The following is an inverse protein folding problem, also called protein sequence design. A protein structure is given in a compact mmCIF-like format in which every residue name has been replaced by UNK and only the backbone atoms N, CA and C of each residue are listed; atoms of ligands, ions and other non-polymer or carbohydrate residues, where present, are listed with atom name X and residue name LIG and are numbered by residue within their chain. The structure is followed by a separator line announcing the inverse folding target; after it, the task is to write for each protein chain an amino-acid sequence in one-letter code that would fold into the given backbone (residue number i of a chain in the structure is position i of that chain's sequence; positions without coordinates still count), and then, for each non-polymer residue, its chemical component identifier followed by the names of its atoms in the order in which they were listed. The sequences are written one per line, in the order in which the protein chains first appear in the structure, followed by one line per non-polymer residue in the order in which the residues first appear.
data_IF_774279929386
#
_entry.id   IF_774279929386
#
_cell.length_a   1.000
_cell.length_b   1.000
_cell.length_c   1.000
_cell.angle_alpha   90.00
_cell.angle_beta   90.00
_cell.angle_gamma   90.00
#
_symmetry.space_group_name_H-M   'P 1'
#
loop_
_entity.id
_entity.type
_entity.pdbx_description
1 polymer ?
#
# COMPACT_ATOMS: atom_id res chain seq x y z
N UNK A 1 -5.57 1.34 32.49
CA UNK A 1 -4.38 0.49 32.58
C UNK A 1 -4.11 -0.36 31.84
N UNK A 2 -3.10 -0.84 31.46
CA UNK A 2 -2.26 -1.65 30.30
C UNK A 2 -2.88 -3.19 30.00
N UNK A 3 -3.47 -3.28 29.11
CA UNK A 3 -4.10 -5.24 28.82
C UNK A 3 -3.19 -5.92 29.38
N UNK A 4 -2.89 -6.83 29.92
CA UNK A 4 -2.08 -8.30 30.05
C UNK A 4 -2.08 -8.90 28.21
N UNK A 5 -0.78 -9.58 28.05
CA UNK A 5 -1.04 -9.85 26.71
C UNK A 5 -1.49 -11.03 26.52
N UNK A 6 -2.38 -11.63 26.19
CA UNK A 6 -3.36 -12.64 25.76
C UNK A 6 -2.65 -13.86 26.03
N UNK A 7 -3.10 -14.81 26.66
CA UNK A 7 -2.75 -16.58 26.30
C UNK A 7 -3.49 -17.23 25.06
N UNK A 8 -2.22 -17.03 23.97
CA UNK A 8 -2.48 -18.42 22.97
C UNK A 8 -3.56 -19.09 23.08
N UNK A 9 -3.93 -19.89 22.03
CA UNK A 9 -4.88 -21.01 22.29
C UNK A 9 -4.12 -21.99 21.08
N UNK A 10 -3.64 -21.29 20.30
CA UNK A 10 -2.54 -21.79 18.99
C UNK A 10 -1.35 -21.40 18.80
N UNK A 11 -0.74 -21.93 18.28
CA UNK A 11 0.82 -22.17 17.82
C UNK A 11 0.66 -20.69 16.58
N UNK A 12 -0.82 -20.29 16.12
CA UNK A 12 -0.83 -19.16 15.39
C UNK A 12 -1.24 -17.76 15.91
N UNK A 13 -1.58 -18.04 17.51
CA UNK A 13 -1.82 -16.83 18.20
C UNK A 13 -0.72 -16.28 19.00
N UNK A 14 0.45 -17.17 18.72
CA UNK A 14 1.75 -16.33 19.60
C UNK A 14 2.19 -15.19 18.61
N UNK A 15 2.31 -13.70 19.08
CA UNK A 15 2.88 -12.82 18.83
C UNK A 15 4.54 -12.93 18.92
N UNK A 16 4.97 -13.04 17.41
CA UNK A 16 6.66 -13.72 17.16
C UNK A 16 7.81 -12.30 17.96
N UNK A 17 8.18 -12.47 18.67
CA UNK A 17 9.76 -11.28 19.11
C UNK A 17 10.51 -11.29 17.82
N UNK A 18 10.56 -10.46 17.96
CA UNK A 18 11.88 -9.80 16.73
C UNK A 18 13.44 -9.19 16.88
N UNK A 19 14.56 -9.41 17.57
CA UNK A 19 15.29 -9.29 17.84
C UNK A 19 16.20 -8.14 17.46
N UNK A 20 16.55 -6.98 18.28
CA UNK A 20 17.36 -5.93 17.35
C UNK A 20 18.72 -5.48 18.33
N UNK A 21 19.70 -4.92 17.42
CA UNK A 21 20.95 -4.11 18.22
C UNK A 21 20.46 -2.91 18.06
N UNK A 22 21.77 -2.16 18.18
CA UNK A 22 21.58 -0.84 17.83
C UNK A 22 21.12 0.00 15.83
N UNK A 23 21.55 -1.01 15.28
CA UNK A 23 21.39 -0.23 13.90
C UNK A 23 20.65 -1.36 13.22
N UNK A 24 20.13 -2.63 13.53
CA UNK A 24 20.14 -3.35 12.80
C UNK A 24 18.32 -4.10 13.42
N UNK A 25 17.38 -4.87 12.94
CA UNK A 25 16.44 -5.68 13.19
C UNK A 25 16.27 -6.80 12.55
N UNK A 26 16.40 -7.79 13.37
CA UNK A 26 16.10 -9.41 12.84
C UNK A 26 14.35 -9.74 12.95
N UNK A 27 13.59 -9.55 11.81
CA UNK A 27 12.36 -9.80 11.96
C UNK A 27 12.15 -11.38 11.36
N UNK A 28 12.16 -12.48 13.04
CA UNK A 28 11.62 -13.41 12.83
C UNK A 28 10.32 -14.25 12.00
N UNK A 29 9.33 -13.38 11.63
CA UNK A 29 8.23 -13.58 10.98
C UNK A 29 8.66 -13.35 9.42
N UNK A 30 9.78 -12.79 8.87
CA UNK A 30 9.53 -12.99 7.37
C UNK A 30 10.13 -13.98 6.96
N UNK A 31 9.72 -14.57 5.90
CA UNK A 31 10.87 -15.82 4.65
C UNK A 31 11.70 -15.52 4.11
N UNK A 32 11.88 -13.63 4.19
CA UNK A 32 12.94 -12.77 3.32
C UNK A 32 13.29 -11.56 3.73
N UNK A 33 14.58 -11.30 3.67
CA UNK A 33 15.64 -10.09 4.60
C UNK A 33 15.11 -10.45 6.11
N UNK A 34 15.66 -11.35 6.44
CA UNK A 34 15.54 -11.85 7.96
C UNK A 34 16.17 -10.32 9.05
N UNK A 35 16.86 -9.59 8.16
CA UNK A 35 17.85 -9.10 8.79
C UNK A 35 17.76 -7.75 7.80
N UNK A 36 17.32 -6.17 8.77
CA UNK A 36 17.57 -4.72 8.04
C UNK A 36 18.05 -3.70 9.03
N UNK A 37 18.40 -2.74 8.69
CA UNK A 37 18.88 -1.59 9.17
C UNK A 37 17.28 -1.24 9.71
N UNK A 38 17.25 -0.54 11.42
CA UNK A 38 16.25 0.14 11.84
C UNK A 38 16.23 1.52 10.91
N UNK A 39 14.87 1.72 10.88
CA UNK A 39 14.51 3.48 10.51
C UNK A 39 14.54 4.17 11.17
N UNK A 40 14.45 5.81 10.81
CA UNK A 40 14.77 6.91 11.70
C UNK A 40 13.68 7.04 12.95
N UNK A 41 12.25 6.72 12.34
CA UNK A 41 11.62 6.31 13.66
C UNK A 41 11.77 5.41 14.95
N UNK A 42 12.17 3.61 14.56
CA UNK A 42 12.38 2.86 14.88
C UNK A 42 13.81 3.36 15.67
N UNK A 43 14.92 4.60 15.42
CA UNK A 43 16.02 4.40 16.31
C UNK A 43 15.44 5.54 17.22
N UNK A 44 14.95 6.73 17.01
CA UNK A 44 14.33 7.59 18.01
C UNK A 44 13.08 6.54 18.92
N UNK A 45 12.48 5.91 18.28
CA UNK A 45 11.43 5.15 19.45
C UNK A 45 12.35 4.41 20.79
N UNK A 46 13.58 3.50 20.20
CA UNK A 46 14.72 3.08 21.50
C UNK A 46 15.28 4.08 21.87
N UNK A 47 15.62 5.27 21.24
CA UNK A 47 15.85 6.80 22.09
C UNK A 47 15.32 7.24 23.06
N UNK A 48 14.67 7.07 22.60
CA UNK A 48 13.15 7.42 23.82
C UNK A 48 12.92 6.79 24.96
N UNK A 49 13.12 5.23 24.72
CA UNK A 49 12.68 4.42 25.48
C UNK A 49 14.28 4.15 26.25
N UNK A 50 15.22 4.55 26.04
CA UNK A 50 16.69 4.28 26.52
C UNK A 50 16.43 5.61 27.87
N UNK A 51 15.73 6.48 27.04
CA UNK A 51 16.19 8.15 27.95
C UNK A 51 14.66 7.46 29.60
N UNK A 52 13.12 6.99 28.87
CA UNK A 52 12.88 6.41 30.39
C UNK A 52 13.63 6.02 31.11
N UNK A 53 14.29 4.66 30.68
CA UNK A 53 14.87 3.90 31.60
C UNK A 53 15.74 4.75 32.27
N UNK A 54 16.78 5.18 31.73
CA UNK A 54 17.62 6.27 32.72
C UNK A 54 17.24 6.76 33.73
N UNK A 55 15.59 7.55 33.33
CA UNK A 55 14.83 8.07 34.91
C UNK A 55 14.63 7.40 35.71
N UNK A 56 14.07 6.06 34.96
CA UNK A 56 13.84 5.26 36.00
C UNK A 56 14.71 4.80 37.23
N UNK A 57 16.03 4.70 36.82
CA UNK A 57 17.31 4.34 37.57
C UNK A 57 17.84 5.39 38.60
N UNK A 58 17.33 7.03 38.92
CA UNK A 58 17.99 7.86 39.46
C UNK A 58 19.24 7.22 40.10
N UNK A 59 20.10 8.33 39.49
CA UNK A 59 21.59 8.28 39.90
C UNK A 59 22.23 7.32 39.13
N UNK A 60 22.21 7.15 37.50
CA UNK A 60 23.20 6.82 36.50
C UNK A 60 23.99 7.83 35.95
N UNK A 61 24.96 7.61 35.16
CA UNK A 61 25.80 8.44 34.81
C UNK A 61 25.70 8.36 32.92
N UNK A 62 25.14 7.03 32.48
CA UNK A 62 25.28 6.40 31.36
C UNK A 62 24.54 5.15 31.18
N UNK A 63 23.98 5.41 30.44
CA UNK A 63 22.50 4.16 29.75
C UNK A 63 22.93 3.59 28.49
N UNK A 64 23.90 2.70 28.20
CA UNK A 64 24.11 1.88 26.84
C UNK A 64 23.17 1.21 26.03
N UNK A 65 22.74 0.54 25.47
CA UNK A 65 21.52 -0.24 24.02
C UNK A 65 22.95 -1.61 24.57
N UNK A 66 22.74 -2.52 24.96
CA UNK A 66 23.53 -3.61 24.27
C UNK A 66 22.74 -4.11 22.69
N UNK A 67 21.56 -4.89 23.02
CA UNK A 67 20.18 -5.50 22.59
C UNK A 67 19.21 -5.33 22.84
N UNK A 68 18.27 -6.05 22.36
CA UNK A 68 16.85 -5.85 22.72
C UNK A 68 15.85 -6.91 21.67
N UNK A 69 14.64 -7.24 22.42
CA UNK A 69 13.55 -7.72 21.71
C UNK A 69 12.23 -7.02 22.07
N UNK A 70 11.24 -7.24 20.57
CA UNK A 70 10.27 -6.40 20.44
C UNK A 70 9.40 -7.09 19.72
N UNK A 71 8.32 -6.65 20.44
CA UNK A 71 7.33 -7.51 19.61
C UNK A 71 5.63 -6.73 19.97
N UNK A 72 4.93 -6.91 18.66
CA UNK A 72 3.38 -5.86 18.60
C UNK A 72 2.19 -7.04 19.24
N UNK A 73 1.82 -6.59 19.78
CA UNK A 73 0.31 -6.63 20.74
C UNK A 73 -0.85 -5.88 20.23
N UNK A 74 -1.83 -6.41 19.40
CA UNK A 74 -2.49 -5.36 19.12
C UNK A 74 -3.74 -4.94 20.13
N UNK A 75 -3.59 -5.64 21.20
CA UNK A 75 -4.31 -5.25 22.40
C UNK A 75 -3.69 -4.39 23.04
N UNK A 76 -2.44 -4.44 23.53
CA UNK A 76 -1.61 -3.66 24.19
C UNK A 76 -0.99 -2.63 23.44
N UNK A 77 -0.13 -2.98 22.01
CA UNK A 77 0.75 -2.22 21.59
C UNK A 77 2.10 -2.70 21.60
N UNK A 78 3.29 -1.96 21.55
CA UNK A 78 4.49 -2.20 21.56
C UNK A 78 5.67 -2.94 22.64
N UNK A 79 5.18 -3.94 22.57
CA UNK A 79 6.14 -4.66 23.98
C UNK A 79 8.08 -4.50 23.30
N UNK A 80 8.48 -4.17 24.90
CA UNK A 80 9.91 -4.26 24.74
C UNK A 80 10.55 -5.06 25.58
N UNK A 81 11.39 -5.28 25.07
CA UNK A 81 12.75 -5.98 26.12
C UNK A 81 14.19 -5.58 25.92
N UNK A 82 14.82 -4.83 26.61
CA UNK A 82 15.90 -4.05 26.60
C UNK A 82 16.85 -4.50 27.31
N UNK A 83 18.61 -4.85 26.87
CA UNK A 83 19.54 -5.36 27.64
C UNK A 83 20.16 -4.36 27.77
N UNK A 84 20.69 -3.68 28.63
CA UNK A 84 21.45 -2.38 28.97
C UNK A 84 22.50 -2.48 29.93
N UNK A 85 23.46 -1.64 29.02
CA UNK A 85 25.07 -1.69 30.49
C UNK A 85 24.47 -0.34 31.02
N UNK A 86 24.80 -0.10 32.27
CA UNK A 86 24.58 0.67 33.40
C UNK A 86 26.02 1.22 33.72
N UNK A 87 26.53 2.12 33.67
CA UNK A 87 27.53 2.66 34.65
C UNK A 87 26.81 3.68 35.32
N UNK A 88 27.52 2.99 36.71
CA UNK A 88 27.51 3.43 38.16
C UNK A 88 28.42 4.65 38.39
N UNK A 89 27.90 5.55 38.89
CA UNK A 89 28.54 6.42 39.51
C UNK A 89 30.43 6.02 39.86
N UNK A 90 29.86 4.64 40.86
CA UNK A 90 31.23 4.15 41.31
C UNK A 90 32.19 3.35 40.09
N UNK A 91 32.28 3.58 38.91
CA UNK A 91 32.64 3.17 37.40
C UNK A 91 32.31 1.44 37.46
N UNK A 92 31.77 0.94 38.47
CA UNK A 92 30.58 -0.17 37.86
C UNK A 92 29.81 -0.62 37.17
N UNK A 93 30.18 -1.26 36.27
CA UNK A 93 29.45 -1.34 34.86
C UNK A 93 28.29 -2.95 35.35
N UNK A 94 26.94 -2.51 35.10
CA UNK A 94 26.40 -3.33 35.33
C UNK A 94 25.15 -3.89 34.19
N UNK A 95 24.61 -4.84 33.79
CA UNK A 95 24.10 -5.35 32.75
C UNK A 95 22.71 -5.71 33.62
N UNK A 96 21.52 -5.00 32.99
CA UNK A 96 20.01 -4.83 33.23
C UNK A 96 19.25 -5.26 32.37
N UNK A 97 18.38 -5.91 32.62
CA UNK A 97 16.95 -6.12 31.55
C UNK A 97 16.11 -5.47 31.70
N UNK A 98 15.54 -4.46 31.37
CA UNK A 98 14.16 -4.07 31.31
C UNK A 98 13.09 -4.40 30.24
N UNK A 99 11.83 -4.37 30.86
CA UNK A 99 10.70 -4.99 29.93
C UNK A 99 9.80 -3.75 29.87
N UNK A 100 9.56 -2.71 29.13
CA UNK A 100 9.41 -1.30 28.25
C UNK A 100 7.64 -2.28 27.33
N UNK A 101 6.12 -1.25 27.91
CA UNK A 101 5.37 -1.55 26.79
C UNK A 101 5.17 0.23 26.60
N UNK A 102 5.24 0.55 25.57
CA UNK A 102 4.24 1.23 24.91
C UNK A 102 3.04 1.03 24.29
N UNK A 103 1.98 1.47 25.25
CA UNK A 103 0.65 0.91 24.75
C UNK A 103 0.38 1.81 23.51
N UNK A 104 -1.08 1.30 23.02
CA UNK A 104 -1.60 1.64 22.19
C UNK A 104 -2.39 2.76 22.73
N UNK A 105 -3.17 4.05 22.22
CA UNK A 105 -4.39 4.76 22.77
C UNK A 105 -5.34 4.07 23.13
N UNK A 106 -6.12 4.84 24.07
CA UNK A 106 -7.09 4.30 24.62
C UNK A 106 -8.24 3.82 23.33
N UNK A 107 -8.69 2.53 23.38
CA UNK A 107 -9.75 2.35 22.00
C UNK A 107 -10.91 3.69 22.19
N UNK A 108 -11.05 4.18 21.80
CA UNK A 108 -12.32 4.77 21.53
C UNK A 108 -13.32 4.30 20.70
N UNK A 109 -14.40 4.35 21.08
CA UNK A 109 -15.72 4.18 20.19
C UNK A 109 -16.08 5.33 19.67
N UNK A 110 -15.58 5.61 18.43
CA UNK A 110 -15.50 6.60 17.16
C UNK A 110 -16.95 6.58 16.73
N UNK A 111 -17.96 7.68 16.86
CA UNK A 111 -19.04 7.23 16.01
C UNK A 111 -18.69 7.52 14.75
N UNK A 112 -19.09 6.30 13.48
CA UNK A 112 -18.71 6.40 12.37
C UNK A 112 -20.31 6.90 11.63
N UNK A 113 -19.56 7.75 10.75
CA UNK A 113 -21.41 8.57 9.54
C UNK A 113 -21.68 7.23 9.14
N UNK A 114 -22.90 7.38 8.97
CA UNK A 114 -23.49 6.03 8.35
C UNK A 114 -23.32 6.25 6.54
N UNK A 115 -22.78 5.31 6.18
CA UNK A 115 -22.28 4.87 4.88
C UNK A 115 -23.46 4.48 3.69
N UNK A 116 -23.59 4.66 2.88
CA UNK A 116 -24.45 4.55 1.83
C UNK A 116 -23.90 3.79 0.82
N UNK A 117 -24.96 2.62 0.48
CA UNK A 117 -24.33 1.62 -0.81
C UNK A 117 -24.73 1.70 -1.99
N UNK A 118 -25.30 3.16 -2.15
CA UNK A 118 -26.22 3.30 -3.37
C UNK A 118 -24.96 4.23 -3.88
N UNK A 119 -24.17 4.56 -3.83
CA UNK A 119 -22.92 5.80 -4.25
C UNK A 119 -22.54 5.22 -5.62
N UNK A 120 -22.24 5.94 -6.71
CA UNK A 120 -21.78 5.83 -7.67
C UNK A 120 -20.15 5.74 -7.52
N UNK A 121 -19.41 4.87 -7.85
CA UNK A 121 -18.08 4.63 -7.30
C UNK A 121 -16.97 5.54 -8.78
N UNK A 122 -17.03 5.99 -8.95
CA UNK A 122 -15.57 6.51 -10.15
C UNK A 122 -14.68 6.03 -10.34
N UNK A 123 -13.95 5.40 -10.86
CA UNK A 123 -12.89 4.83 -11.20
C UNK A 123 -11.90 5.67 -12.03
N UNK A 124 -10.77 5.92 -11.32
CA UNK A 124 -10.02 6.86 -11.81
C UNK A 124 -8.75 5.93 -12.09
N UNK A 125 -8.27 5.56 -13.41
CA UNK A 125 -6.99 4.66 -13.65
C UNK A 125 -5.96 5.90 -14.51
N UNK A 126 -4.79 6.55 -13.85
CA UNK A 126 -4.10 7.31 -14.00
C UNK A 126 -3.05 6.28 -14.68
N UNK A 127 -2.63 6.47 -15.84
CA UNK A 127 -1.25 5.64 -16.82
C UNK A 127 -0.38 6.80 -17.04
N UNK A 128 1.08 6.96 -16.26
CA UNK A 128 1.97 7.78 -16.67
C UNK A 128 2.84 6.61 -17.55
N UNK A 129 3.16 7.68 -18.80
CA UNK A 129 3.44 6.63 -19.86
C UNK A 129 5.60 7.41 -20.03
N UNK A 130 5.97 7.58 -19.26
CA UNK A 130 7.35 7.71 -19.78
C UNK A 130 8.00 7.39 -21.03
N UNK A 131 9.19 8.13 -21.22
CA UNK A 131 9.94 8.32 -22.26
C UNK A 131 10.96 6.32 -22.16
N UNK A 132 10.70 5.65 -21.65
CA UNK A 132 11.48 4.78 -21.64
C UNK A 132 11.62 3.81 -22.97
N UNK A 133 12.04 2.50 -22.77
CA UNK A 133 12.61 1.32 -23.97
C UNK A 133 10.77 1.30 -24.45
N UNK A 134 11.13 0.72 -26.00
CA UNK A 134 9.86 0.08 -26.38
C UNK A 134 9.49 -1.25 -25.61
N UNK A 135 10.22 -1.80 -24.83
CA UNK A 135 9.69 -2.96 -24.30
C UNK A 135 8.67 -2.69 -23.10
N UNK A 136 9.24 -1.08 -22.64
CA UNK A 136 8.35 -0.41 -21.12
C UNK A 136 6.94 -0.36 -21.68
N UNK A 137 6.74 0.74 -23.06
CA UNK A 137 5.91 1.03 -23.52
C UNK A 137 4.97 -0.27 -23.67
N UNK A 138 5.51 -1.38 -24.07
CA UNK A 138 4.96 -2.74 -24.59
C UNK A 138 3.87 -3.25 -23.28
N UNK A 139 4.81 -3.35 -23.10
CA UNK A 139 4.47 -4.03 -21.01
C UNK A 139 2.90 -2.94 -20.59
N UNK A 140 3.12 -1.97 -20.55
CA UNK A 140 2.43 -0.90 -20.06
C UNK A 140 0.91 -0.80 -20.93
N UNK A 141 1.18 -1.15 -22.13
CA UNK A 141 -0.13 -1.52 -23.38
C UNK A 141 -1.05 -2.91 -23.24
N UNK A 142 -0.09 -3.81 -22.94
CA UNK A 142 -0.25 -5.31 -22.30
C UNK A 142 -1.39 -4.79 -21.45
N UNK A 143 -0.79 -4.18 -19.82
CA UNK A 143 -1.70 -4.27 -19.12
C UNK A 143 -2.50 -3.36 -19.24
N UNK A 144 -2.51 -2.35 -19.35
CA UNK A 144 -4.02 -1.75 -19.65
C UNK A 144 -4.85 -2.50 -20.92
N UNK A 145 -4.64 -3.29 -21.72
CA UNK A 145 -5.58 -4.16 -22.52
C UNK A 145 -5.92 -5.14 -21.88
N UNK A 146 -5.08 -5.65 -20.70
CA UNK A 146 -5.75 -6.83 -19.77
C UNK A 146 -6.93 -6.53 -19.23
N UNK A 147 -6.30 -5.10 -18.13
CA UNK A 147 -7.49 -4.76 -17.27
C UNK A 147 -8.66 -4.03 -18.23
N UNK A 148 -8.86 -3.45 -19.55
CA UNK A 148 -10.23 -3.60 -19.96
C UNK A 148 -11.27 -4.50 -20.49
N UNK A 149 -9.98 -5.70 -20.68
CA UNK A 149 -10.83 -7.11 -20.88
C UNK A 149 -11.36 -7.48 -19.22
N UNK A 150 -10.50 -7.41 -18.31
CA UNK A 150 -11.22 -8.31 -17.18
C UNK A 150 -12.43 -6.83 -16.49
N UNK A 151 -12.34 -5.48 -16.73
CA UNK A 151 -13.33 -4.51 -16.72
C UNK A 151 -14.67 -5.06 -17.72
N UNK A 152 -14.48 -5.08 -18.55
CA UNK A 152 -15.64 -5.63 -19.34
C UNK A 152 -16.04 -7.12 -19.11
N UNK A 153 -15.38 -7.61 -18.70
CA UNK A 153 -16.38 -9.45 -18.14
C UNK A 153 -16.55 -9.15 -17.11
N UNK A 154 -15.80 -8.45 -15.54
CA UNK A 154 -16.64 -9.00 -14.35
C UNK A 154 -17.29 -7.27 -14.00
N UNK A 155 -17.40 -6.24 -14.52
CA UNK A 155 -18.11 -4.93 -14.35
C UNK A 155 -19.27 -4.49 -15.28
N UNK A 156 -18.64 -4.55 -16.64
CA UNK A 156 -19.65 -4.18 -17.89
C UNK A 156 -20.56 -5.28 -18.16
N UNK A 157 -20.57 -6.28 -18.31
CA UNK A 157 -21.64 -7.03 -18.05
C UNK A 157 -22.84 -7.21 -17.15
N UNK A 158 -22.78 -6.56 -16.45
CA UNK A 158 -23.63 -6.30 -15.26
C UNK A 158 -24.88 -4.66 -15.27
N UNK A 159 -25.38 -4.83 -15.78
CA UNK A 159 -26.13 -3.75 -16.33
C UNK A 159 -27.05 -2.52 -15.30
N UNK A 160 -26.93 -3.25 -14.06
CA UNK A 160 -27.68 -2.39 -12.56
C UNK A 160 -25.97 -1.74 -11.65
N UNK A 161 -25.08 -1.90 -12.17
CA UNK A 161 -24.05 -1.31 -11.69
C UNK A 161 -23.55 0.04 -11.51
N UNK A 162 -23.95 0.70 -11.00
CA UNK A 162 -23.65 2.10 -10.85
C UNK A 162 -22.05 2.78 -10.64
N UNK A 163 -21.47 2.44 -11.63
CA UNK A 163 -19.98 2.55 -11.95
C UNK A 163 -19.14 3.51 -12.93
N UNK A 164 -18.31 4.33 -13.04
CA UNK A 164 -17.63 5.13 -14.13
C UNK A 164 -16.32 4.71 -14.15
N UNK A 165 -15.84 5.01 -15.09
CA UNK A 165 -14.34 4.69 -15.59
C UNK A 165 -13.54 5.58 -16.44
N UNK A 166 -12.89 6.54 -16.13
CA UNK A 166 -12.07 7.06 -16.58
C UNK A 166 -10.78 6.77 -16.33
N UNK A 167 -10.10 6.68 -17.92
CA UNK A 167 -9.03 6.35 -17.94
C UNK A 167 -8.15 7.90 -18.24
N UNK A 168 -6.93 7.89 -17.57
CA UNK A 168 -5.80 9.29 -17.61
C UNK A 168 -5.05 9.00 -18.37
N UNK A 169 -4.39 9.02 -19.67
CA UNK A 169 -3.13 8.85 -19.77
C UNK A 169 -2.20 10.08 -20.17
N UNK A 170 -1.32 10.13 -19.07
CA UNK A 170 -0.20 11.13 -19.50
C UNK A 170 1.10 10.60 -20.08
N UNK A 171 1.22 11.42 -20.98
CA UNK A 171 2.48 11.17 -21.56
C UNK A 171 3.60 11.91 -21.82
N UNK A 172 4.77 12.00 -22.33
CA UNK A 172 5.80 13.07 -22.22
C UNK A 172 6.37 13.33 -23.74
N UNK A 173 6.00 12.64 -24.88
CA UNK A 173 6.42 12.69 -25.91
C UNK A 173 4.95 11.91 -27.01
N UNK A 174 4.91 12.54 -28.70
CA UNK A 174 3.69 12.35 -28.84
C UNK A 174 3.97 10.93 -29.60
N UNK A 175 5.11 10.23 -29.50
CA UNK A 175 5.64 9.13 -30.00
C UNK A 175 4.73 8.19 -28.64
N UNK A 176 4.94 8.00 -27.86
CA UNK A 176 4.11 7.51 -26.49
C UNK A 176 2.71 7.73 -26.75
N UNK A 177 2.13 9.08 -26.89
CA UNK A 177 0.75 8.95 -27.25
C UNK A 177 0.41 8.46 -28.33
N UNK A 178 0.75 8.64 -29.83
CA UNK A 178 0.80 7.68 -30.42
C UNK A 178 0.39 6.22 -30.47
N UNK A 179 1.25 5.82 -29.36
CA UNK A 179 1.08 4.09 -29.23
C UNK A 179 0.20 3.82 -28.81
N UNK A 180 -0.56 4.58 -27.96
CA UNK A 180 -1.46 4.04 -27.27
C UNK A 180 -3.11 4.47 -27.59
N UNK A 181 -2.99 5.19 -29.02
CA UNK A 181 -3.96 4.98 -29.40
C UNK A 181 -5.45 4.27 -30.15
N UNK A 182 -4.67 2.91 -29.75
CA UNK A 182 -5.86 1.72 -30.18
C UNK A 182 -6.40 1.33 -28.63
N UNK A 183 -5.77 1.92 -27.37
CA UNK A 183 -5.98 1.87 -26.15
C UNK A 183 -7.87 3.18 -26.25
N UNK A 184 -7.67 3.80 -26.80
CA UNK A 184 -8.93 4.82 -26.84
C UNK A 184 -9.86 4.26 -28.32
N UNK A 185 -9.16 3.56 -29.49
CA UNK A 185 -10.25 3.26 -30.05
C UNK A 185 -11.02 1.82 -29.14
N UNK A 186 -10.38 1.16 -28.33
CA UNK A 186 -11.13 -0.09 -27.51
C UNK A 186 -11.94 0.57 -26.48
N UNK A 187 -11.74 1.63 -26.45
CA UNK A 187 -12.60 2.28 -25.16
C UNK A 187 -13.85 3.24 -26.28
N UNK A 188 -13.87 3.70 -26.96
CA UNK A 188 -14.62 3.48 -28.00
C UNK A 188 -15.62 2.35 -28.54
N UNK A 189 -14.84 1.57 -28.35
CA UNK A 189 -15.66 0.13 -29.13
C UNK A 189 -16.45 -0.44 -27.93
N UNK A 190 -15.77 -0.18 -26.73
CA UNK A 190 -16.69 -0.86 -25.29
C UNK A 190 -18.15 0.32 -24.91
N UNK A 191 -18.16 1.44 -25.42
CA UNK A 191 -19.07 2.55 -25.32
C UNK A 191 -19.95 2.02 -26.21
N UNK A 192 -19.71 1.74 -27.61
CA UNK A 192 -20.92 1.39 -28.55
C UNK A 192 -21.20 0.00 -28.48
N UNK A 193 -20.28 -1.20 -27.82
CA UNK A 193 -20.80 -2.42 -27.24
C UNK A 193 -21.84 -2.67 -25.86
N UNK A 194 -21.67 -1.50 -25.03
CA UNK A 194 -22.44 -1.18 -24.08
C UNK A 194 -22.74 -0.04 -23.67
N UNK A 195 -24.25 0.93 -24.28
CA UNK A 195 -24.36 2.27 -24.36
C UNK A 195 -24.87 2.89 -22.95
N UNK A 196 -24.71 1.18 -21.92
CA UNK A 196 -24.77 2.15 -20.69
C UNK A 196 -23.54 2.38 -19.79
N UNK A 197 -22.52 1.88 -20.05
CA UNK A 197 -21.76 2.19 -19.90
C UNK A 197 -20.94 3.53 -19.64
N UNK A 198 -20.84 4.00 -18.39
CA UNK A 198 -19.64 5.25 -18.21
C UNK A 198 -18.53 5.08 -18.47
N UNK A 199 -17.56 4.87 -19.53
CA UNK A 199 -15.94 4.93 -19.88
C UNK A 199 -15.97 6.35 -20.39
N UNK A 200 -14.65 6.65 -19.73
CA UNK A 200 -13.96 7.79 -20.34
C UNK A 200 -12.39 7.78 -20.79
N UNK A 201 -11.95 8.18 -21.74
CA UNK A 201 -10.52 8.22 -22.02
C UNK A 201 -10.09 9.50 -22.32
N UNK A 202 -9.10 10.08 -21.42
CA UNK A 202 -8.62 11.34 -21.83
C UNK A 202 -7.03 11.04 -21.87
N UNK A 203 -6.17 12.28 -22.18
CA UNK A 203 -4.86 12.71 -23.09
C UNK A 203 -4.55 13.44 -22.25
N UNK A 204 -3.49 13.48 -21.56
CA UNK A 204 -2.81 14.93 -21.34
C UNK A 204 -0.97 14.96 -21.06
N UNK A 205 -0.51 15.82 -21.78
CA UNK A 205 1.10 15.94 -22.22
C UNK A 205 1.53 16.29 -20.50
N UNK A 206 2.13 15.52 -20.11
CA UNK A 206 3.31 15.60 -18.92
C UNK A 206 4.49 16.52 -18.92
N UNK A 207 4.72 17.54 -18.05
CA UNK A 207 5.93 18.23 -18.18
C UNK A 207 6.08 18.50 -16.51
N UNK A 208 7.61 17.70 -16.26
CA UNK A 208 8.16 17.52 -14.97
C UNK A 208 7.41 18.09 -13.66
N UNK A 209 6.52 17.06 -13.52
CA UNK A 209 5.42 17.27 -12.49
C UNK A 209 6.65 16.20 -11.22
N UNK A 210 6.19 17.12 -10.42
CA UNK A 210 6.76 16.72 -8.86
C UNK A 210 6.31 15.27 -8.54
N UNK A 211 4.88 15.49 -8.49
CA UNK A 211 3.71 14.59 -8.38
C UNK A 211 2.91 14.20 -9.40
N UNK A 212 3.50 13.49 -10.85
CA UNK A 212 2.92 13.34 -11.95
C UNK A 212 1.43 12.55 -11.83
N UNK A 213 1.22 11.95 -11.55
CA UNK A 213 -0.07 11.30 -10.90
C UNK A 213 -1.09 11.52 -10.03
N UNK A 214 -0.72 12.22 -9.16
CA UNK A 214 -1.71 13.65 -8.28
C UNK A 214 -1.94 14.39 -9.46
N UNK A 215 -1.18 15.37 -10.07
CA UNK A 215 -1.47 16.59 -10.92
C UNK A 215 -2.08 16.45 -12.01
N UNK A 216 -1.59 14.92 -12.47
CA UNK A 216 -2.62 14.32 -13.72
C UNK A 216 -3.54 14.37 -13.24
N UNK A 217 -3.63 13.67 -12.35
CA UNK A 217 -5.81 13.55 -11.75
C UNK A 217 -6.44 15.11 -11.86
N UNK A 218 -6.03 16.01 -10.76
CA UNK A 218 -6.92 16.64 -10.43
C UNK A 218 -6.67 17.96 -11.22
N UNK A 219 -5.78 18.15 -12.16
CA UNK A 219 -5.55 19.27 -13.55
C UNK A 219 -6.54 18.26 -14.86
N UNK A 220 -6.76 17.34 -14.88
CA UNK A 220 -7.54 16.87 -15.98
C UNK A 220 -8.77 16.25 -15.48
N UNK A 221 -9.57 16.58 -14.62
CA UNK A 221 -10.84 15.98 -13.53
C UNK A 221 -11.41 16.97 -13.43
N UNK A 222 -12.43 17.29 -13.88
CA UNK A 222 -13.61 18.19 -12.95
C UNK A 222 -14.94 17.30 -12.72
N UNK A 223 -14.59 16.70 -11.10
CA UNK A 223 -15.80 16.40 -10.44
C UNK A 223 -16.46 17.22 -9.95
N UNK A 224 -17.64 16.53 -9.39
CA UNK A 224 -18.70 17.05 -8.59
C UNK A 224 -18.12 16.83 -7.11
N UNK A 225 -18.87 17.57 -5.96
CA UNK A 225 -17.94 17.66 -4.76
C UNK A 225 -17.98 16.65 -4.00
N UNK A 226 -19.14 15.64 -4.37
CA UNK A 226 -19.77 14.70 -3.93
C UNK A 226 -19.31 13.20 -4.67
N UNK A 227 -18.09 13.31 -5.20
CA UNK A 227 -18.25 12.19 -6.26
C UNK A 227 -17.29 11.32 -5.11
N UNK A 228 -17.66 9.55 -5.11
CA UNK A 228 -17.06 8.72 -4.61
C UNK A 228 -15.47 8.25 -5.44
N UNK A 229 -14.67 8.60 -5.53
CA UNK A 229 -13.79 8.15 -6.06
C UNK A 229 -12.77 6.61 -5.51
N UNK A 230 -12.37 6.03 -6.56
CA UNK A 230 -11.48 4.54 -6.31
C UNK A 230 -10.20 5.33 -7.12
N UNK A 231 -8.83 5.69 -6.97
CA UNK A 231 -7.84 5.23 -7.71
C UNK A 231 -7.35 3.91 -7.65
N UNK A 232 -6.76 3.45 -9.09
CA UNK A 232 -6.39 2.23 -9.45
C UNK A 232 -5.18 2.18 -10.17
N UNK A 233 -4.19 0.97 -10.72
CA UNK A 233 -3.33 0.58 -11.35
C UNK A 233 -3.74 -0.13 -12.80
N UNK A 234 -2.96 -0.25 -13.79
CA UNK A 234 -3.61 -1.30 -14.88
C UNK A 234 -3.33 -2.73 -14.57
N UNK A 235 -2.52 -2.89 -13.53
CA UNK A 235 -2.35 -4.54 -12.98
C UNK A 235 -3.55 -5.16 -12.23
N UNK A 236 -4.71 -4.24 -11.88
CA UNK A 236 -5.87 -4.93 -10.91
C UNK A 236 -6.87 -5.24 -11.65
N UNK A 237 -7.75 -6.18 -10.78
CA UNK A 237 -8.64 -7.12 -11.10
C UNK A 237 -9.43 -6.93 -9.99
N UNK A 238 -11.05 -6.60 -9.76
CA UNK A 238 -11.79 -6.59 -9.19
C UNK A 238 -13.47 -6.72 -9.97
N UNK A 239 -14.40 -6.93 -8.37
CA UNK A 239 -15.25 -7.34 -8.71
C UNK A 239 -16.43 -6.48 -7.88
N UNK A 240 -17.37 -7.04 -7.66
CA UNK A 240 -18.92 -6.24 -7.13
C UNK A 240 -18.21 -6.24 -5.62
N UNK A 241 -17.94 -6.78 -5.21
CA UNK A 241 -17.78 -7.06 -3.65
C UNK A 241 -16.60 -6.18 -3.46
N UNK A 242 -15.27 -5.74 -3.90
CA UNK A 242 -14.87 -4.43 -3.86
C UNK A 242 -15.33 -3.11 -4.23
N UNK A 243 -15.96 -2.92 -5.02
CA UNK A 243 -17.48 -1.91 -5.36
C UNK A 243 -17.95 -1.44 -4.19
N UNK A 244 -18.89 -2.58 -3.28
CA UNK A 244 -19.34 -2.37 -2.40
C UNK A 244 -18.59 -2.11 -0.62
N UNK A 245 -17.72 -2.50 -0.42
CA UNK A 245 -16.30 -2.47 0.52
C UNK A 245 -15.96 -1.14 0.16
N UNK A 246 -15.79 -0.43 -1.35
CA UNK A 246 -15.58 0.92 -1.68
C UNK A 246 -16.62 2.00 -0.43
N UNK A 247 -17.95 1.21 -1.09
CA UNK A 247 -19.08 2.21 -0.15
C UNK A 247 -18.91 2.45 0.89
N UNK A 248 -18.55 1.51 1.50
CA UNK A 248 -18.96 1.38 2.70
C UNK A 248 -17.91 2.06 3.75
N UNK A 249 -16.89 1.88 3.05
CA UNK A 249 -15.57 1.97 4.06
C UNK A 249 -15.02 3.72 3.91
N UNK A 250 -15.52 4.33 2.51
CA UNK A 250 -15.02 5.53 2.14
C UNK A 250 -16.13 6.97 2.86
N UNK A 251 -16.16 7.59 3.78
CA UNK A 251 -16.99 8.33 4.27
C UNK A 251 -16.12 9.78 4.17
N UNK A 252 -17.22 10.60 3.53
CA UNK A 252 -16.66 12.08 3.34
C UNK A 252 -16.08 13.17 4.52
N UNK A 253 -15.34 13.57 4.68
CA UNK A 253 -14.42 14.58 5.78
C UNK A 253 -14.02 13.26 7.35
N UNK A 254 -14.11 12.04 6.97
CA UNK A 254 -13.94 11.34 8.15
C UNK A 254 -12.98 10.26 7.66
N UNK A 255 -13.13 9.29 6.78
CA UNK A 255 -12.09 8.09 6.09
C UNK A 255 -11.94 7.86 5.10
N UNK A 256 -10.98 7.62 4.65
CA UNK A 256 -10.03 7.65 3.42
C UNK A 256 -10.40 5.48 3.17
N UNK A 257 -10.77 5.09 2.23
CA UNK A 257 -10.11 3.02 2.03
C UNK A 257 -9.22 2.75 1.33
N UNK A 258 -8.06 2.49 1.74
CA UNK A 258 -6.56 2.02 0.81
C UNK A 258 -6.86 0.26 1.19
N UNK A 259 -7.64 -0.31 0.38
CA UNK A 259 -7.40 -1.73 0.08
C UNK A 259 -6.19 -2.39 -0.03
N UNK A 260 -5.47 -3.44 0.53
CA UNK A 260 -4.21 -4.30 0.62
C UNK A 260 -4.38 -5.36 -0.80
N UNK A 261 -4.18 -5.14 -1.96
CA UNK A 261 -4.44 -6.05 -2.77
C UNK A 261 -3.33 -7.09 -2.42
N UNK A 262 -4.58 -8.69 -3.26
CA UNK A 262 -3.67 -9.95 -3.02
C UNK A 262 -3.03 -9.90 -4.82
N UNK A 263 -1.27 -9.63 -4.50
CA UNK A 263 -0.49 -9.93 -5.70
C UNK A 263 -0.13 -11.28 -6.05
N UNK A 264 -0.64 -11.62 -7.80
CA UNK A 264 0.01 -12.99 -7.75
C UNK A 264 1.69 -13.03 -7.79
N UNK A 265 1.82 -14.50 -8.17
CA UNK A 265 2.98 -14.77 -8.09
C UNK A 265 4.01 -14.73 -9.69
N UNK A 266 5.26 -14.24 -9.89
CA UNK A 266 5.86 -14.43 -10.94
C UNK A 266 5.98 -16.24 -10.86
N UNK A 267 5.34 -17.36 -11.76
CA UNK A 267 5.61 -18.32 -12.00
C UNK A 267 6.90 -18.21 -12.95
N UNK A 268 7.78 -19.27 -12.90
CA UNK A 268 8.88 -19.51 -13.29
C UNK A 268 8.79 -21.09 -14.11
N UNK A 269 8.38 -20.86 -15.76
CA UNK A 269 7.78 -21.64 -16.58
C UNK A 269 7.15 -21.49 -17.59
N UNK A 270 7.14 -21.93 -19.13
CA UNK A 270 6.09 -21.76 -20.41
C UNK A 270 5.05 -22.06 -20.55
N UNK A 271 4.56 -23.08 -18.64
CA UNK A 271 3.07 -23.13 -18.38
C UNK A 271 1.95 -22.54 -18.00
N UNK A 272 1.56 -22.13 -19.02
CA UNK A 272 0.74 -20.67 -18.97
C UNK A 272 -0.75 -21.40 -18.70
N UNK A 273 -1.09 -22.69 -18.78
CA UNK A 273 -2.13 -23.09 -18.68
C UNK A 273 -2.49 -23.24 -17.46
N UNK A 274 -1.19 -23.91 -16.28
CA UNK A 274 -0.56 -23.76 -14.76
C UNK A 274 -1.34 -22.66 -13.88
N UNK A 275 -0.52 -21.68 -14.63
CA UNK A 275 -0.44 -20.43 -14.33
C UNK A 275 -2.03 -19.89 -13.85
N UNK A 276 -2.68 -19.61 -15.60
CA UNK A 276 -4.15 -19.41 -15.12
C UNK A 276 -5.03 -20.10 -14.44
N UNK A 277 -4.91 -21.04 -14.62
CA UNK A 277 -5.75 -22.41 -13.48
C UNK A 277 -5.58 -21.56 -11.69
N UNK A 278 -4.25 -21.44 -11.37
CA UNK A 278 -3.90 -21.56 -9.90
C UNK A 278 -4.53 -19.53 -9.66
N UNK A 279 -4.24 -18.68 -10.68
CA UNK A 279 -4.68 -17.24 -10.34
C UNK A 279 -6.03 -17.15 -10.11
N UNK A 280 -6.57 -18.54 -10.27
CA UNK A 280 -8.72 -18.26 -10.61
C UNK A 280 -8.93 -18.12 -9.17
N UNK A 281 -7.93 -18.79 -7.64
CA UNK A 281 -8.18 -18.94 -6.27
C UNK A 281 -6.83 -18.57 -5.86
N UNK A 282 -7.31 -17.85 -4.75
CA UNK A 282 -6.51 -16.84 -3.96
C UNK A 282 -5.65 -17.77 -3.22
N UNK A 283 -4.51 -18.40 -2.58
CA UNK A 283 -4.07 -19.10 -2.16
C UNK A 283 -2.52 -18.85 -1.59
N UNK A 284 -1.86 -19.00 -0.55
CA UNK A 284 -0.62 -18.98 -0.11
C UNK A 284 0.19 -19.55 -1.27
N UNK A 285 -0.19 -20.44 -2.17
CA UNK A 285 0.66 -20.33 -3.54
C UNK A 285 0.61 -19.94 -4.68
N UNK A 286 0.11 -19.38 -4.87
CA UNK A 286 -0.57 -18.37 -5.85
C UNK A 286 -0.13 -16.88 -5.99
N UNK A 287 -0.07 -16.25 -4.74
CA UNK A 287 0.18 -14.72 -4.49
C UNK A 287 0.39 -14.47 -2.86
N UNK A 288 0.51 -12.81 -2.87
CA UNK A 288 0.24 -12.74 -1.10
C UNK A 288 -0.12 -11.37 -1.13
N UNK A 289 -0.96 -11.18 -0.23
CA UNK A 289 -1.41 -9.95 0.16
C UNK A 289 -0.39 -9.06 0.31
N UNK A 290 -0.06 -8.00 -0.75
CA UNK A 290 0.78 -6.55 -0.90
C UNK A 290 0.86 -5.74 0.11
N UNK A 291 1.12 -5.68 1.46
CA UNK A 291 0.83 -4.36 2.15
C UNK A 291 1.81 -3.05 2.18
N UNK A 292 2.64 -3.40 0.81
CA UNK A 292 3.80 -1.93 0.41
C UNK A 292 3.18 -1.51 -0.82
N UNK A 293 1.94 -2.20 -1.22
CA UNK A 293 1.06 -1.66 -2.48
C UNK A 293 0.29 -0.33 -1.60
N UNK A 294 0.54 1.12 -2.53
CA UNK A 294 -0.04 2.34 -1.43
C UNK A 294 -0.87 2.92 -2.43
N UNK A 295 -1.00 2.66 -3.88
CA UNK A 295 -1.43 3.56 -4.96
C UNK A 295 -2.70 2.78 -5.35
N UNK A 296 -3.67 2.49 -4.52
CA UNK A 296 -4.77 1.92 -4.26
C UNK A 296 -5.55 2.75 -3.42
N UNK A 297 -6.79 3.52 -3.42
CA UNK A 297 -7.51 4.41 -2.38
C UNK A 297 -8.67 4.66 -2.84
N UNK A 298 -9.57 4.90 -1.63
CA UNK A 298 -10.89 5.40 -2.30
C UNK A 298 -11.31 6.60 -1.28
N UNK A 299 -11.78 7.45 -2.01
CA UNK A 299 -11.77 8.83 -1.06
C UNK A 299 -12.96 9.88 -1.62
N UNK A 300 -13.47 10.72 -1.34
CA UNK A 300 -14.37 11.43 -1.74
C UNK A 300 -13.89 12.62 -2.31
N UNK A 301 -14.03 13.26 -3.54
CA UNK A 301 -13.18 14.43 -4.52
C UNK A 301 -13.32 15.40 -3.82
N UNK A 302 -14.19 16.02 -3.11
CA UNK A 302 -14.12 16.95 -2.09
C UNK A 302 -13.23 17.14 -1.54
N UNK A 303 -12.84 16.06 -0.76
CA UNK A 303 -11.40 15.95 0.54
C UNK A 303 -10.67 15.84 -0.20
N UNK A 304 -10.39 15.17 -1.27
CA UNK A 304 -8.66 15.04 -1.87
C UNK A 304 -9.06 16.50 -2.68
N UNK A 305 -9.78 17.41 -3.36
CA UNK A 305 -9.29 18.36 -3.69
C UNK A 305 -9.18 19.65 -2.65
N UNK A 306 -9.72 19.75 -1.85
CA UNK A 306 -9.63 20.12 -0.14
C UNK A 306 -7.74 20.64 0.12
N UNK A 307 -7.31 18.79 0.03
CA UNK A 307 -6.29 18.45 0.43
C UNK A 307 -5.02 18.58 -0.05
N UNK A 308 -5.48 18.78 -1.75
CA UNK A 308 -4.40 19.01 -2.40
C UNK A 308 -4.38 20.29 -2.70
N UNK A 309 -5.17 21.07 -2.99
CA UNK A 309 -5.09 22.74 -2.84
C UNK A 309 -3.80 23.42 -1.61
N UNK A 310 -4.02 22.13 -0.33
CA UNK A 310 -3.46 22.92 0.97
C UNK A 310 -2.19 22.81 0.56
N UNK A 311 -1.63 21.21 0.20
CA UNK A 311 -0.42 20.52 -0.18
C UNK A 311 0.18 21.70 -1.45
N UNK A 312 -0.19 22.04 -2.08
CA UNK A 312 0.09 23.16 -3.27
C UNK A 312 0.38 24.61 -2.72
N UNK A 313 -0.34 25.03 -1.41
CA UNK A 313 -0.30 26.33 -1.07
C UNK A 313 1.01 26.15 0.01
N UNK A 314 1.42 24.92 0.56
CA UNK A 314 2.34 24.56 1.74
C UNK A 314 3.83 24.00 1.81
N UNK A 315 3.81 23.48 0.52
CA UNK A 315 5.31 22.41 -0.18
C UNK A 315 4.86 22.51 -1.50
N UNK A 316 5.28 23.19 -2.65
CA UNK A 316 5.40 22.64 -3.97
C UNK A 316 6.67 21.71 -4.58
N UNK A 317 7.69 21.38 -3.38
CA UNK A 317 8.94 20.89 -3.41
C UNK A 317 9.04 19.61 -2.82
N UNK A 318 8.12 18.93 -2.14
CA UNK A 318 7.50 17.74 -1.32
C UNK A 318 7.31 17.04 -2.06
N UNK A 319 8.07 15.68 -2.68
CA UNK A 319 7.12 14.89 -3.71
C UNK A 319 5.86 13.93 -2.61
N UNK A 320 4.98 13.36 -3.36
CA UNK A 320 3.93 12.68 -2.82
C UNK A 320 4.32 11.69 -3.61
N UNK A 321 4.45 10.06 -3.24
CA UNK A 321 3.72 9.06 -4.03
C UNK A 321 2.50 8.77 -4.61
N UNK A 322 1.82 9.38 -3.85
CA UNK A 322 0.36 8.81 -3.87
C UNK A 322 -0.54 9.21 -2.61
N UNK A 323 -1.76 9.07 -3.12
CA UNK A 323 -3.28 9.76 -2.23
C UNK A 323 -3.02 9.37 -0.73
N UNK A 324 -2.42 8.06 -0.23
CA UNK A 324 -2.64 7.95 1.03
C UNK A 324 -1.25 8.79 1.40
N UNK A 325 -0.12 8.81 0.96
CA UNK A 325 1.02 10.31 1.42
C UNK A 325 0.43 11.48 1.72
N UNK A 326 -0.25 12.12 -0.01
CA UNK A 326 -1.18 13.56 1.00
C UNK A 326 -1.96 13.56 1.90
N UNK A 327 -3.01 12.11 2.10
CA UNK A 327 -4.04 12.45 3.44
C UNK A 327 -3.47 12.42 4.65
N UNK A 328 -2.23 11.70 4.56
CA UNK A 328 -1.26 11.10 6.08
C UNK A 328 -0.51 12.36 6.23
N UNK A 329 0.14 12.64 5.34
CA UNK A 329 1.03 14.29 5.70
C UNK A 329 0.13 15.60 5.73
N UNK A 330 -0.92 16.07 4.96
CA UNK A 330 -1.82 16.78 5.11
C UNK A 330 -3.60 16.78 5.36
N UNK A 331 -3.48 16.02 5.98
CA UNK A 331 -4.95 15.38 6.58
C UNK A 331 -4.98 14.55 8.20
N UNK A 332 -4.41 14.81 8.88
CA UNK A 332 -4.17 14.61 10.30
C UNK A 332 -5.30 13.59 10.82
N UNK A 333 -6.26 14.37 11.04
CA UNK A 333 -7.71 14.40 10.80
C UNK A 333 -8.67 13.16 10.40
N UNK A 334 -8.13 12.82 9.32
CA UNK A 334 -8.41 11.78 8.54
C UNK A 334 -8.01 10.65 8.45
N UNK A 335 -9.52 9.72 9.02
CA UNK A 335 -8.80 8.32 8.84
C UNK A 335 -8.57 7.18 7.83
N UNK A 336 -7.91 6.50 8.05
CA UNK A 336 -7.23 5.67 7.08
C UNK A 336 -7.32 4.24 7.54
N UNK A 337 -8.65 4.09 6.68
CA UNK A 337 -8.85 2.34 6.68
C UNK A 337 -8.07 1.26 5.72
N UNK A 338 -6.81 0.33 5.90
CA UNK A 338 -6.81 -0.49 5.57
C UNK A 338 -6.55 -1.77 5.75
N UNK A 339 -6.36 -2.72 5.15
CA UNK A 339 -6.90 -4.23 5.56
C UNK A 339 -7.01 -4.95 4.08
N UNK A 340 -7.00 -6.20 4.11
CA UNK A 340 -6.28 -7.35 3.19
C UNK A 340 -7.93 -7.60 2.21
N UNK A 341 -8.07 -7.10 0.89
CA UNK A 341 -9.25 -7.27 0.16
C UNK A 341 -9.23 -8.31 -0.78
N UNK A 342 -9.49 -9.44 -0.49
CA UNK A 342 -9.75 -10.54 -1.33
C UNK A 342 -10.33 -10.71 -3.11
N UNK A 343 -11.23 -9.42 -2.97
CA UNK A 343 -11.67 -9.48 -4.53
C UNK A 343 -11.27 -8.05 -4.50
N UNK A 344 -9.59 -7.40 -4.49
CA UNK A 344 -8.91 -6.87 -5.23
C UNK A 344 -7.92 -8.02 -6.10
N UNK A 345 -7.57 -8.17 -6.89
CA UNK A 345 -6.41 -9.10 -7.24
C UNK A 345 -5.29 -8.06 -8.29
N UNK A 346 -4.03 -8.00 -8.02
CA UNK A 346 -2.92 -7.52 -8.74
C UNK A 346 -2.52 -8.66 -9.58
N UNK A 347 -2.22 -8.45 -10.32
CA UNK A 347 -1.24 -9.15 -12.03
C UNK A 347 0.29 -8.65 -11.46
N UNK A 348 1.08 -9.85 -11.86
CA UNK A 348 2.51 -9.80 -11.26
C UNK A 348 2.95 -8.52 -11.96
N UNK A 349 3.50 -7.79 -11.54
CA UNK A 349 4.33 -6.16 -11.77
C UNK A 349 5.95 -6.19 -10.76
N UNK A 350 6.80 -5.66 -11.87
CA UNK A 350 8.35 -5.80 -11.09
C UNK A 350 8.21 -3.58 -11.27
N UNK A 351 8.44 -3.39 -9.91
CA UNK A 351 7.97 -2.00 -9.62
C UNK A 351 9.29 -1.18 -9.95
N UNK A 352 9.20 -0.32 -10.45
CA UNK A 352 10.74 0.65 -10.95
C UNK A 352 10.78 1.41 -9.14
N UNK A 353 11.99 0.56 -8.76
CA UNK A 353 12.45 0.77 -7.55
C UNK A 353 13.58 2.04 -7.51
N UNK A 354 14.43 2.36 -8.56
CA UNK A 354 14.89 3.22 -8.74
C UNK A 354 14.56 5.05 -9.14
N UNK A 355 13.38 5.88 -8.00
CA UNK A 355 12.45 6.50 -7.82
C UNK A 355 14.51 7.23 -6.87
N UNK A 356 13.79 8.28 -7.50
CA UNK A 356 15.62 9.39 -6.44
C UNK A 356 14.78 9.75 -5.10
N UNK A 357 13.83 9.74 -4.88
CA UNK A 357 12.45 10.22 -3.81
C UNK A 357 12.94 9.59 -2.73
N UNK A 358 13.04 8.23 -3.05
CA UNK A 358 12.93 7.22 -2.05
C UNK A 358 14.29 7.32 -0.75
N UNK A 359 13.35 7.35 -0.07
CA UNK A 359 14.69 7.15 1.07
C UNK A 359 15.13 5.96 1.55
N UNK A 360 16.50 4.96 1.77
CA UNK A 360 16.56 4.08 1.97
C UNK A 360 16.03 2.74 2.55
N UNK A 361 14.98 3.11 3.47
CA UNK A 361 13.86 2.44 3.81
C UNK A 361 12.89 1.81 2.48
N UNK A 362 12.62 3.19 2.00
CA UNK A 362 11.38 2.70 0.88
C UNK A 362 12.09 1.83 -0.04
N UNK A 363 13.65 1.98 -0.25
CA UNK A 363 13.99 1.78 -1.65
C UNK A 363 14.30 0.33 -0.95
N UNK A 364 14.57 -0.39 0.18
CA UNK A 364 14.59 -1.60 0.29
C UNK A 364 13.17 -2.11 0.41
N UNK A 365 12.20 -1.17 1.20
CA UNK A 365 10.50 -1.73 1.03
C UNK A 365 10.50 -2.41 -0.50
N UNK A 366 10.74 -1.52 -1.42
CA UNK A 366 10.20 -1.64 -3.15
C UNK A 366 11.27 -2.71 -3.65
N UNK A 367 12.48 -2.84 -3.32
CA UNK A 367 13.10 -4.40 -3.63
C UNK A 367 12.36 -5.69 -3.01
N UNK A 368 11.79 -5.23 -1.55
CA UNK A 368 11.38 -6.48 -1.09
C UNK A 368 9.87 -7.26 -1.58
N UNK A 369 9.25 -6.00 -1.65
CA UNK A 369 7.94 -6.37 -2.86
C UNK A 369 8.39 -7.25 -3.61
N UNK A 370 8.91 -6.50 -5.02
CA UNK A 370 9.73 -7.33 -5.84
C UNK A 370 10.10 -8.83 -5.95
N UNK A 371 11.16 -8.89 -4.83
CA UNK A 371 11.50 -10.01 -4.59
C UNK A 371 10.35 -11.13 -3.82
N UNK A 372 9.91 -10.81 -3.02
CA UNK A 372 8.82 -11.59 -2.85
C UNK A 372 7.11 -11.43 -3.50
N UNK A 373 7.22 -11.23 -4.71
CA UNK A 373 6.36 -11.23 -5.43
C UNK A 373 6.85 -12.54 -6.68
N UNK A 374 8.03 -13.07 -6.56
CA UNK A 374 8.58 -14.30 -7.13
C UNK A 374 8.29 -15.60 -6.54
N UNK A 375 7.67 -16.52 -6.88
CA UNK A 375 7.08 -17.57 -6.50
C UNK A 375 9.08 -18.69 -6.22
N UNK A 376 8.86 -19.37 -4.98
CA UNK A 376 10.22 -20.01 -4.49
C UNK A 376 9.94 -21.27 -4.93
N UNK A 377 11.22 -22.02 -5.10
CA UNK A 377 11.59 -23.39 -5.75
C UNK A 377 10.26 -24.54 -4.90
N UNK A 378 10.31 -24.46 -3.86
CA UNK A 378 9.57 -25.23 -2.38
C UNK A 378 7.77 -25.01 -3.06
N UNK A 379 7.46 -24.24 -3.61
CA UNK A 379 6.24 -23.72 -4.17
C UNK A 379 6.19 -24.09 -5.40
N UNK A 380 6.73 -24.52 -6.05
CA UNK A 380 6.98 -25.59 -7.20
C UNK A 380 7.17 -26.71 -7.39
N UNK A 381 7.48 -27.40 -6.25
CA UNK A 381 6.99 -28.94 -5.79
C UNK A 381 6.27 -29.39 -6.24
N UNK A 382 5.08 -28.56 -5.39
CA UNK A 382 3.65 -29.15 -5.32
C UNK A 382 2.78 -29.08 -7.02
N UNK A 383 3.41 -28.26 -8.09
CA UNK A 383 3.43 -28.28 -9.31
C UNK A 383 3.96 -29.06 -10.08
N UNK A 384 4.87 -30.27 -9.91
CA UNK A 384 5.44 -31.03 -11.05
C UNK A 384 4.58 -32.51 -10.57
N UNK A 385 3.61 -32.81 -9.73
CA UNK A 385 2.91 -33.76 -9.52
C UNK A 385 1.64 -34.13 -9.25
N UNK A 386 0.71 -33.14 -10.15
CA UNK A 386 -0.62 -33.21 -10.80
C UNK A 386 0.02 -34.07 -12.50
#
# INVERSE_FOLDING_TARGET
GIFPSPVPKSRFDIFIWDYFTTGEIYEANKEINLVRKLNANEKRDIENSLNLIAKHITAVSNVELIDGYRRFDPNRGLDYIFNVKIKEPSSQVSIKRFRLVKPLTRAEISGVPFATETATVHIILPVIITNQSETTLTSSFDRLSSFLTNYESNNLARRDEKIRLTILIGYFSENARLFFQPIGSRVEFLKRKFPYADVSFLEAFVRNLHNPTLELVYNNLNLSDNELCLIVNSEVQFDQELLNRVRLNTLPDFQIFCPIPFVNFKFRGNNTVIAAKQYAKISKYSGRFDAQQFFICSFYWSDFKRIWLNFMQISNSRSLRDVLDLFLLYSPKTKILRYAEPSLISDFTIRDCSQKEFDEYEFESCRYSNKANFASKKYYEPMIGL
#
